data_IF_253229427142
#
_entry.id   IF_253229427142
#
_cell.length_a   1.000
_cell.length_b   1.000
_cell.length_c   1.000
_cell.angle_alpha   90.00
_cell.angle_beta   90.00
_cell.angle_gamma   90.00
#
_symmetry.space_group_name_H-M   'P 1'
#
loop_
_entity.id
_entity.type
_entity.pdbx_description
1 polymer ?
#
# COMPACT_ATOMS: atom_id res chain seq x y z
N UNK A 1 -21.40 -7.51 0.76
CA UNK A 1 -20.79 -8.22 2.43
C UNK A 1 -21.71 -9.58 2.86
N UNK A 2 -22.41 -9.50 2.51
CA UNK A 2 -23.60 -10.85 3.00
C UNK A 2 -22.76 -11.80 2.51
N UNK A 3 -22.55 -12.05 1.23
CA UNK A 3 -22.06 -13.18 0.50
C UNK A 3 -20.71 -13.36 0.81
N UNK A 4 -20.12 -12.89 1.29
CA UNK A 4 -18.53 -13.09 1.85
C UNK A 4 -18.83 -13.87 3.26
N UNK A 5 -19.77 -13.20 4.64
CA UNK A 5 -19.56 -13.34 5.54
C UNK A 5 -20.40 -14.92 5.91
N UNK A 6 -21.00 -15.10 4.50
CA UNK A 6 -22.62 -16.33 4.92
C UNK A 6 -23.90 -15.67 5.40
N UNK A 7 -24.11 -15.17 6.26
CA UNK A 7 -25.09 -13.88 6.50
C UNK A 7 -26.10 -13.75 5.92
N UNK A 8 -26.44 -14.05 4.64
CA UNK A 8 -27.77 -14.28 3.66
C UNK A 8 -28.81 -13.81 4.27
N UNK A 9 -29.38 -14.33 5.72
CA UNK A 9 -30.39 -13.92 6.22
C UNK A 9 -30.78 -12.91 7.12
N UNK A 10 -29.65 -12.32 7.64
CA UNK A 10 -28.88 -11.04 8.32
C UNK A 10 -30.24 -9.80 8.37
N UNK A 11 -30.94 -9.68 9.18
CA UNK A 11 -31.72 -8.39 8.85
C UNK A 11 -31.48 -7.16 8.89
N UNK A 12 -30.15 -7.08 9.96
CA UNK A 12 -29.57 -5.87 9.86
C UNK A 12 -28.01 -6.03 9.51
N UNK A 13 -27.47 -4.75 9.34
CA UNK A 13 -26.33 -4.65 8.44
C UNK A 13 -25.66 -3.06 9.15
N UNK A 14 -24.28 -3.36 9.04
CA UNK A 14 -22.78 -2.44 9.16
C UNK A 14 -22.72 -1.88 7.54
N UNK A 15 -22.93 -0.42 7.43
CA UNK A 15 -21.91 0.09 6.37
C UNK A 15 -20.88 0.78 6.94
N UNK A 16 -19.95 0.86 6.63
CA UNK A 16 -18.77 2.34 6.66
C UNK A 16 -18.83 2.93 5.49
N UNK A 17 -18.89 4.51 5.53
CA UNK A 17 -18.65 5.64 5.08
C UNK A 17 -17.24 6.43 5.13
N UNK A 18 -16.49 6.17 4.05
CA UNK A 18 -15.28 6.64 4.29
C UNK A 18 -15.26 8.23 3.46
N UNK A 19 -14.78 9.45 4.14
CA UNK A 19 -14.35 10.64 3.70
C UNK A 19 -12.99 11.03 3.57
N UNK A 20 -12.55 10.70 2.45
CA UNK A 20 -11.15 11.30 2.21
C UNK A 20 -11.09 12.78 2.20
N UNK A 21 -9.85 12.89 3.31
CA UNK A 21 -9.23 14.10 3.22
C UNK A 21 -7.83 14.33 2.56
N UNK A 22 -7.23 15.57 2.51
CA UNK A 22 -5.75 15.47 2.32
C UNK A 22 -4.84 15.74 3.40
N UNK A 23 -4.33 14.97 3.54
CA UNK A 23 -3.22 14.77 4.67
C UNK A 23 -2.30 15.71 4.87
N UNK A 24 -2.14 16.80 6.27
CA UNK A 24 -1.69 18.26 6.48
C UNK A 24 -0.43 17.70 7.24
N UNK A 25 -0.49 16.12 8.03
CA UNK A 25 0.58 16.20 8.69
C UNK A 25 0.35 17.07 10.60
N UNK A 26 -0.81 17.01 10.87
CA UNK A 26 -1.37 17.42 12.23
C UNK A 26 -1.71 16.61 12.95
N UNK A 27 -1.07 16.75 14.55
CA UNK A 27 -1.09 15.43 15.33
C UNK A 27 -2.58 14.81 15.39
N UNK A 28 -2.34 13.60 15.59
CA UNK A 28 -3.57 12.92 15.42
C UNK A 28 -3.86 12.29 13.88
N UNK A 29 -3.67 12.93 12.79
CA UNK A 29 -3.60 12.65 11.12
C UNK A 29 -2.74 11.32 11.49
N UNK A 30 -3.68 10.30 10.58
CA UNK A 30 -2.72 9.07 9.82
C UNK A 30 -3.03 8.99 8.59
N UNK A 31 -1.91 9.12 7.68
CA UNK A 31 -1.95 9.01 6.26
C UNK A 31 -3.01 7.42 5.73
N UNK A 32 -3.73 6.88 5.28
CA UNK A 32 -3.84 5.71 5.53
C UNK A 32 -3.45 4.77 4.22
N UNK A 33 -3.57 5.38 3.12
CA UNK A 33 -2.77 5.20 1.66
C UNK A 33 -2.40 6.59 0.84
N UNK A 34 -1.30 6.32 -0.57
CA UNK A 34 -0.91 6.83 -1.55
C UNK A 34 -1.83 7.59 -2.26
N UNK A 35 -2.15 8.88 -2.68
CA UNK A 35 -2.99 9.38 -3.91
C UNK A 35 -2.02 8.53 -5.05
N UNK A 36 -2.34 8.27 -5.62
CA UNK A 36 -2.13 7.86 -6.95
C UNK A 36 -1.79 8.76 -7.99
N UNK A 37 -1.74 9.54 -8.41
CA UNK A 37 -1.49 10.84 -9.11
C UNK A 37 0.04 10.58 -9.98
N UNK A 38 0.11 11.23 -11.05
CA UNK A 38 1.27 11.66 -12.02
C UNK A 38 2.25 12.40 -11.25
N UNK A 39 2.14 13.32 -10.63
CA UNK A 39 2.49 14.73 -9.73
C UNK A 39 3.62 13.64 -8.43
N UNK A 40 2.57 12.92 -7.80
CA UNK A 40 3.31 12.05 -6.77
C UNK A 40 3.97 11.07 -7.54
N UNK A 41 3.88 10.33 -8.44
CA UNK A 41 4.18 9.37 -8.85
C UNK A 41 5.89 9.86 -9.53
N UNK A 42 6.24 11.30 -9.94
CA UNK A 42 7.39 11.86 -10.61
C UNK A 42 8.39 12.16 -9.08
N UNK A 43 7.72 12.74 -8.02
CA UNK A 43 8.46 12.81 -6.65
C UNK A 43 9.11 11.86 -6.19
N UNK A 44 8.08 10.75 -5.95
CA UNK A 44 8.63 8.68 -5.76
C UNK A 44 9.22 8.79 -6.48
N UNK A 45 9.39 9.10 -7.71
CA UNK A 45 10.97 8.48 -8.40
C UNK A 45 12.19 9.33 -8.23
N UNK A 46 12.11 10.59 -7.56
CA UNK A 46 12.95 11.23 -7.42
C UNK A 46 13.70 10.24 -6.23
N UNK A 47 13.06 10.31 -5.08
CA UNK A 47 13.25 9.55 -3.81
C UNK A 47 13.85 8.22 -3.85
N UNK A 48 12.94 7.30 -4.91
CA UNK A 48 13.61 6.48 -5.33
C UNK A 48 15.17 6.22 -5.76
N UNK A 49 15.09 6.95 -6.92
CA UNK A 49 16.60 7.20 -7.50
C UNK A 49 17.40 7.17 -6.11
N UNK A 50 17.30 7.88 -5.38
CA UNK A 50 18.24 8.65 -4.12
C UNK A 50 18.71 7.19 -3.47
N UNK A 51 17.54 6.10 -3.22
CA UNK A 51 18.35 4.71 -2.78
C UNK A 51 18.96 3.90 -3.25
N UNK A 52 18.59 3.68 -4.86
CA UNK A 52 19.68 3.16 -5.27
C UNK A 52 21.24 3.06 -5.16
N UNK A 53 21.66 4.16 -4.59
CA UNK A 53 23.18 4.49 -4.07
C UNK A 53 23.81 3.36 -2.57
N UNK A 54 22.53 3.15 -2.05
CA UNK A 54 22.33 2.10 -1.08
C UNK A 54 22.29 0.48 -1.61
N UNK A 55 23.45 0.05 -0.76
CA UNK A 55 23.51 -1.48 -0.98
C UNK A 55 22.53 -2.57 0.23
N UNK A 56 21.80 -3.14 -0.89
CA UNK A 56 21.04 -4.24 0.10
C UNK A 56 20.03 -2.87 1.29
N UNK A 57 19.41 -1.87 0.71
CA UNK A 57 18.28 -1.50 0.72
C UNK A 57 16.89 -1.15 -0.51
N UNK A 58 16.27 -2.14 0.63
CA UNK A 58 14.79 -2.97 -0.45
C UNK A 58 13.65 -1.97 0.08
N UNK A 59 12.78 -1.67 -1.20
CA UNK A 59 11.84 -1.07 -1.11
C UNK A 59 10.68 -2.51 -1.08
N UNK A 60 9.49 -2.40 -0.60
CA UNK A 60 8.36 -3.27 -0.63
C UNK A 60 7.25 -2.47 0.02
N UNK A 61 6.25 -3.09 -0.57
CA UNK A 61 5.18 -2.87 0.00
C UNK A 61 4.37 -1.54 -0.44
N UNK A 62 2.80 -1.55 -0.39
CA UNK A 62 2.48 -0.09 -1.05
C UNK A 62 2.36 1.15 -0.56
N UNK A 63 2.89 1.59 0.44
CA UNK A 63 3.41 2.59 0.63
C UNK A 63 5.07 3.07 0.69
N UNK A 64 5.86 2.10 0.31
CA UNK A 64 7.39 1.87 0.25
C UNK A 64 7.76 1.78 -1.43
N UNK A 65 6.96 1.51 -2.00
CA UNK A 65 6.75 1.13 -4.09
C UNK A 65 5.82 2.30 -4.06
N UNK A 66 4.89 3.11 -3.29
CA UNK A 66 4.04 4.54 -3.70
C UNK A 66 3.06 3.62 -4.96
N UNK A 67 2.73 2.47 -4.81
CA UNK A 67 1.81 1.41 -5.49
C UNK A 67 0.52 0.54 -4.54
N UNK A 68 -0.83 0.72 -5.58
CA UNK A 68 -1.82 -0.29 -4.67
C UNK A 68 -1.47 -1.91 -5.36
N UNK A 69 -1.27 -2.63 -4.36
CA UNK A 69 -1.26 -3.96 -4.48
C UNK A 69 -2.51 -4.83 -3.70
N UNK A 70 -3.12 -6.16 -4.39
CA UNK A 70 -3.97 -6.70 -3.76
C UNK A 70 -3.02 -7.65 -2.85
N UNK A 71 -3.34 -8.62 -1.74
CA UNK A 71 -2.79 -9.37 -1.08
C UNK A 71 -2.08 -10.04 -1.73
N UNK A 72 -2.65 -10.98 -2.82
CA UNK A 72 -2.09 -11.92 -2.84
C UNK A 72 -0.93 -11.80 -4.54
N UNK A 73 -0.87 -10.45 -4.74
CA UNK A 73 0.54 -9.84 -5.41
C UNK A 73 1.48 -9.52 -4.39
N UNK A 74 1.10 -8.68 -3.37
CA UNK A 74 2.18 -8.37 -2.45
C UNK A 74 2.55 -9.46 -1.72
N UNK A 75 2.21 -10.90 -1.19
CA UNK A 75 2.46 -12.10 -0.92
C UNK A 75 3.47 -12.28 -1.71
N UNK A 76 3.23 -12.18 -3.37
CA UNK A 76 3.96 -12.48 -4.47
C UNK A 76 5.20 -12.12 -4.33
N UNK A 77 5.11 -10.73 -4.25
CA UNK A 77 6.39 -9.59 -4.64
C UNK A 77 7.21 -9.67 -3.14
N UNK A 78 6.61 -10.18 -2.25
CA UNK A 78 7.33 -10.32 -0.98
C UNK A 78 8.23 -12.12 -0.80
N UNK A 79 8.20 -13.04 -1.53
CA UNK A 79 8.60 -13.94 -1.77
C UNK A 79 9.54 -13.92 -3.01
N UNK A 80 9.44 -13.58 -4.16
CA UNK A 80 10.42 -12.83 -5.32
C UNK A 80 11.83 -12.15 -4.90
N UNK A 81 11.10 -11.27 -3.53
CA UNK A 81 12.07 -10.76 -3.35
C UNK A 81 13.37 -11.40 -2.42
N UNK A 82 12.68 -12.30 -1.63
CA UNK A 82 13.19 -13.13 -0.81
C UNK A 82 14.26 -13.94 -0.98
N UNK A 83 13.80 -14.76 -2.10
CA UNK A 83 14.56 -15.39 -2.95
C UNK A 83 15.35 -14.56 -3.64
N UNK A 84 15.35 -13.45 -4.22
CA UNK A 84 16.40 -12.31 -4.70
C UNK A 84 17.44 -12.28 -3.79
N UNK A 85 16.70 -12.03 -2.39
CA UNK A 85 17.94 -11.81 -1.29
C UNK A 85 19.19 -13.05 -1.31
N UNK A 86 18.13 -13.96 -0.84
CA UNK A 86 19.18 -15.13 -0.98
C UNK A 86 19.87 -16.16 -1.61
N UNK A 87 19.39 -15.89 -3.33
CA UNK A 87 20.59 -16.32 -4.16
C UNK A 87 21.55 -15.04 -4.32
N UNK A 88 21.29 -13.85 -3.63
CA UNK A 88 22.87 -13.08 -3.67
C UNK A 88 23.81 -13.40 -2.78
#
# INVERSE_FOLDING_TARGET
>A
FKYLSGQLDAKDTTIVKEYPMPYQGKDGEIPYYAILNEENRKLYEKYRKRTEHYKNFYLLGRLAEYQYYNIDAMTKKALDLTEKIINQ
#
